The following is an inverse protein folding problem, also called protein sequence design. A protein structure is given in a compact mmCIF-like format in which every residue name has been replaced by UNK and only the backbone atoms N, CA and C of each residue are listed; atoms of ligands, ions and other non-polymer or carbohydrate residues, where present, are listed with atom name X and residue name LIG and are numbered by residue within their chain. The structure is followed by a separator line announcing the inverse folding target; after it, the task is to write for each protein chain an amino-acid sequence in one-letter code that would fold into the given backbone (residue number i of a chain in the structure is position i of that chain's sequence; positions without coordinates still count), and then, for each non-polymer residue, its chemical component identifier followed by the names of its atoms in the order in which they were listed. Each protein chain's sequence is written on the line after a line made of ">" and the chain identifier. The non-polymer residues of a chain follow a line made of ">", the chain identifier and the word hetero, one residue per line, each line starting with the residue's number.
data_IF_288040156543
#
_entry.id   IF_288040156543
#
_cell.length_a   1.000
_cell.length_b   1.000
_cell.length_c   1.000
_cell.angle_alpha   90.00
_cell.angle_beta   90.00
_cell.angle_gamma   90.00
#
_symmetry.space_group_name_H-M   'P 1'
#
loop_
_entity.id
_entity.type
_entity.pdbx_description
1 polymer ?
#
# COMPACT_ATOMS: atom_id res chain seq x y z
N UNK A 1 1.50 19.13 -12.62
CA UNK A 1 1.31 20.56 -11.97
C UNK A 1 -0.39 20.74 -12.33
N UNK A 2 -1.04 20.90 -13.44
CA UNK A 2 -2.23 21.40 -13.45
C UNK A 2 -3.25 20.14 -12.86
N UNK A 3 -2.70 18.96 -13.09
CA UNK A 3 -3.36 17.97 -12.54
C UNK A 3 -3.64 18.06 -10.79
N UNK A 4 -2.73 18.39 -10.05
CA UNK A 4 -2.83 18.58 -8.95
C UNK A 4 -3.38 20.12 -8.49
N UNK A 5 -3.12 20.65 -9.31
CA UNK A 5 -3.82 22.16 -9.38
C UNK A 5 -5.44 22.40 -9.80
N UNK A 6 -5.98 21.00 -10.11
CA UNK A 6 -7.48 20.89 -10.29
C UNK A 6 -8.21 20.57 -9.19
N UNK A 7 -7.40 19.57 -8.06
CA UNK A 7 -7.82 19.15 -7.36
C UNK A 7 -8.01 20.44 -5.56
N UNK A 8 -7.50 21.48 -5.98
CA UNK A 8 -7.63 22.12 -5.37
C UNK A 8 -6.29 22.06 -4.01
N UNK A 9 -5.32 21.49 -4.74
CA UNK A 9 -4.15 20.85 -3.40
C UNK A 9 -3.09 22.05 -3.89
N UNK A 10 -2.45 22.65 -2.93
CA UNK A 10 -1.16 23.67 -2.90
C UNK A 10 0.14 22.52 -2.84
N UNK A 11 0.29 22.91 -4.28
CA UNK A 11 1.93 22.17 -4.93
C UNK A 11 2.87 22.53 -4.99
N UNK A 12 4.17 22.32 -3.81
CA UNK A 12 5.21 22.98 -4.12
C UNK A 12 6.00 22.34 -4.62
N UNK A 13 6.89 22.88 -5.55
CA UNK A 13 8.10 21.68 -6.05
C UNK A 13 9.15 21.96 -4.65
N UNK A 14 9.67 20.36 -4.35
CA UNK A 14 10.67 20.65 -3.64
C UNK A 14 12.36 20.60 -4.53
N UNK A 15 13.03 21.47 -4.17
CA UNK A 15 14.31 22.02 -4.84
C UNK A 15 15.36 20.33 -4.03
N UNK A 16 16.39 20.48 -4.52
CA UNK A 16 17.86 19.23 -4.58
C UNK A 16 17.81 19.73 -2.99
N UNK A 17 17.82 20.67 -2.12
CA UNK A 17 18.21 20.47 -0.88
C UNK A 17 17.02 19.81 -0.09
N UNK A 18 15.73 20.96 -0.37
CA UNK A 18 14.59 19.95 0.31
C UNK A 18 14.46 19.15 0.12
N UNK A 19 14.49 18.47 -1.27
CA UNK A 19 14.39 16.77 -1.38
C UNK A 19 15.33 16.13 -0.65
N UNK A 20 16.33 16.41 -0.23
CA UNK A 20 17.77 15.41 0.50
C UNK A 20 17.20 15.43 1.39
N UNK A 21 16.69 16.76 2.19
CA UNK A 21 16.32 17.16 3.46
C UNK A 21 15.06 16.18 4.04
N UNK A 22 14.15 16.17 3.45
CA UNK A 22 13.38 14.95 3.41
C UNK A 22 13.35 13.57 3.66
N UNK A 23 14.09 13.31 2.28
CA UNK A 23 14.91 11.80 2.54
C UNK A 23 15.42 11.86 3.64
N UNK A 24 16.67 12.92 4.17
CA UNK A 24 17.48 12.75 5.52
C UNK A 24 16.43 12.20 7.02
N UNK A 25 15.70 13.10 6.81
CA UNK A 25 14.59 13.33 8.08
C UNK A 25 13.86 11.67 7.85
N UNK A 26 13.86 11.20 6.64
CA UNK A 26 13.15 10.00 6.51
C UNK A 26 14.13 8.60 6.93
N UNK A 27 15.32 8.35 6.50
CA UNK A 27 16.27 7.61 6.93
C UNK A 27 16.88 7.48 8.18
N UNK A 28 17.20 8.48 8.77
CA UNK A 28 18.05 8.75 10.02
C UNK A 28 16.83 9.81 11.25
N UNK A 29 15.78 8.80 11.37
CA UNK A 29 15.10 9.22 12.50
C UNK A 29 15.71 9.46 13.71
N UNK A 30 16.47 9.20 13.95
CA UNK A 30 17.59 9.10 15.44
C UNK A 30 18.02 10.87 15.45
N UNK A 31 18.31 11.21 14.40
CA UNK A 31 18.57 12.53 14.13
C UNK A 31 17.67 13.73 14.11
N UNK A 32 17.25 14.27 14.81
CA UNK A 32 16.68 15.50 14.47
C UNK A 32 17.71 16.93 14.29
N UNK A 33 18.96 16.60 13.74
CA UNK A 33 20.31 16.57 13.56
C UNK A 33 19.40 17.37 12.24
N UNK A 34 20.71 18.78 11.95
CA UNK A 34 20.25 19.64 10.52
C UNK A 34 21.32 18.60 9.65
N UNK A 35 20.30 18.18 8.46
CA UNK A 35 20.29 18.01 6.91
C UNK A 35 22.10 19.22 6.45
N UNK A 36 22.98 18.53 7.08
CA UNK A 36 24.17 19.62 6.29
C UNK A 36 24.95 18.54 5.01
N UNK A 37 24.44 19.31 4.43
CA UNK A 37 25.58 18.90 2.61
C UNK A 37 25.79 20.00 1.91
N UNK A 38 26.68 20.30 1.66
CA UNK A 38 27.34 21.42 0.93
C UNK A 38 27.77 21.24 -0.96
N UNK A 39 26.55 21.32 -1.20
CA UNK A 39 26.14 21.46 -2.77
C UNK A 39 27.10 22.36 -3.15
N UNK A 40 27.89 23.35 -2.99
CA UNK A 40 28.61 23.86 -3.61
C UNK A 40 30.15 23.55 -3.58
N UNK A 41 30.85 23.04 -2.66
CA UNK A 41 31.84 21.94 -2.45
C UNK A 41 31.77 20.71 -2.61
N UNK A 42 30.86 20.00 -2.32
CA UNK A 42 30.32 18.41 -2.74
C UNK A 42 31.74 17.82 -3.66
N UNK A 43 31.89 18.11 -4.95
CA UNK A 43 32.81 18.13 -5.68
C UNK A 43 34.27 17.94 -5.30
N UNK A 44 34.77 19.06 -4.63
CA UNK A 44 35.85 19.33 -3.99
C UNK A 44 36.48 18.59 -2.78
N UNK A 45 34.84 18.10 -2.06
CA UNK A 45 35.12 17.86 -1.09
C UNK A 45 34.96 16.23 -1.16
N UNK A 46 34.68 15.52 -2.32
CA UNK A 46 34.47 14.23 -2.60
C UNK A 46 33.36 13.74 -1.76
N UNK A 47 32.48 14.41 -0.96
CA UNK A 47 31.48 14.42 -0.41
C UNK A 47 30.26 13.52 -1.29
N UNK A 48 29.68 12.41 -1.33
CA UNK A 48 28.47 11.90 -2.19
C UNK A 48 27.11 12.09 -0.88
N UNK A 49 25.96 12.71 -1.59
CA UNK A 49 24.68 13.19 -0.97
C UNK A 49 24.39 11.76 -0.49
N UNK A 50 24.61 10.92 -0.95
CA UNK A 50 24.42 9.38 -0.13
C UNK A 50 24.83 9.40 1.01
N UNK A 51 26.11 9.65 1.69
CA UNK A 51 26.61 9.54 2.74
C UNK A 51 26.10 10.65 3.67
N UNK A 52 25.50 11.80 3.23
CA UNK A 52 24.39 12.66 4.09
C UNK A 52 22.86 12.21 4.40
N UNK A 53 22.75 11.03 3.72
CA UNK A 53 21.10 10.52 3.82
C UNK A 53 20.85 8.96 4.37
N UNK A 54 22.21 8.23 4.17
CA UNK A 54 21.93 6.91 4.30
C UNK A 54 21.92 6.61 5.75
N UNK A 55 21.56 5.92 6.73
CA UNK A 55 22.01 5.67 8.41
C UNK A 55 23.32 5.14 8.65
N UNK A 56 23.98 5.37 9.21
CA UNK A 56 25.38 4.62 9.59
C UNK A 56 25.32 3.48 9.80
N UNK A 57 24.19 2.68 10.11
CA UNK A 57 24.22 1.53 10.79
C UNK A 57 22.43 0.77 10.27
N UNK A 58 22.83 -0.60 9.16
CA UNK A 58 21.35 -0.98 9.05
C UNK A 58 21.50 -2.75 8.88
N UNK A 59 21.05 -3.12 9.97
CA UNK A 59 20.66 -4.66 10.63
C UNK A 59 19.66 -5.28 9.85
N UNK A 60 19.50 -6.08 9.34
CA UNK A 60 18.53 -7.18 8.69
C UNK A 60 18.13 -8.09 9.66
N UNK A 61 17.40 -8.30 10.75
CA UNK A 61 17.04 -9.15 11.40
C UNK A 61 16.04 -10.44 10.55
N UNK A 62 15.42 -10.92 11.15
CA UNK A 62 14.87 -12.33 10.60
C UNK A 62 12.90 -11.72 10.60
N UNK A 63 13.06 -10.71 11.53
CA UNK A 63 11.13 -10.38 12.25
C UNK A 63 11.60 -9.05 12.51
N UNK A 64 12.51 -8.20 12.20
CA UNK A 64 12.48 -6.45 12.30
C UNK A 64 13.76 -6.42 11.58
N UNK A 65 14.07 -4.77 10.96
CA UNK A 65 15.29 -4.51 10.77
C UNK A 65 16.05 -3.40 12.19
N UNK A 66 16.52 -3.05 12.51
CA UNK A 66 17.52 -2.28 13.19
C UNK A 66 17.51 -1.17 12.58
N UNK A 67 18.20 0.14 12.94
CA UNK A 67 18.66 1.20 12.40
C UNK A 67 18.68 1.98 13.18
N UNK A 68 20.49 1.95 13.26
CA UNK A 68 20.75 2.63 14.92
C UNK A 68 20.56 2.41 15.99
N UNK A 69 19.64 3.54 16.40
CA UNK A 69 19.73 3.35 17.75
C UNK A 69 17.70 2.91 17.63
N UNK A 70 17.14 2.51 16.33
CA UNK A 70 15.76 2.18 16.14
C UNK A 70 15.31 0.96 15.78
N UNK A 71 14.74 0.31 15.71
CA UNK A 71 13.94 -1.12 15.12
C UNK A 71 12.73 -0.21 14.63
N UNK A 72 12.76 -1.51 13.04
CA UNK A 72 11.89 -1.33 12.60
C UNK A 72 10.90 -2.59 11.66
N UNK A 73 9.82 -2.41 11.61
CA UNK A 73 8.91 -3.83 11.19
C UNK A 73 8.06 -2.96 9.96
N UNK A 74 8.32 -3.73 8.54
CA UNK A 74 7.72 -3.39 7.97
C UNK A 74 6.37 -4.73 7.18
N UNK A 75 5.11 -4.47 7.31
CA UNK A 75 3.90 -5.40 6.87
C UNK A 75 3.54 -4.43 5.96
N UNK A 76 2.53 -5.81 4.86
CA UNK A 76 2.08 -5.28 3.80
C UNK A 76 0.80 -5.85 3.94
N UNK A 77 -0.56 -5.04 3.86
CA UNK A 77 -1.74 -5.40 3.50
C UNK A 77 -2.25 -6.50 2.51
N UNK A 78 -2.94 -7.76 3.36
CA UNK A 78 -2.72 -9.06 2.62
C UNK A 78 -3.51 -8.83 2.20
N UNK A 79 -4.69 -8.30 2.27
CA UNK A 79 -6.38 -8.13 2.34
C UNK A 79 -7.36 -7.25 2.58
N UNK A 80 -7.41 -6.24 1.74
CA UNK A 80 -8.45 -5.21 1.70
C UNK A 80 -9.76 -5.09 2.75
N UNK A 81 -10.25 -4.50 3.25
CA UNK A 81 -11.62 -4.35 3.32
C UNK A 81 -12.06 -4.00 2.40
N UNK A 82 -13.98 -4.70 1.96
CA UNK A 82 -14.72 -4.52 0.75
C UNK A 82 -14.53 -2.51 0.89
N UNK A 83 -14.70 -1.81 1.41
CA UNK A 83 -14.39 -0.20 1.11
C UNK A 83 -13.50 -0.03 1.76
N UNK A 84 -12.29 0.79 1.88
CA UNK A 84 -11.25 1.79 1.99
C UNK A 84 -12.15 3.05 2.16
N UNK A 85 -11.73 3.89 3.14
CA UNK A 85 -12.85 5.07 3.28
C UNK A 85 -11.25 6.10 4.10
N UNK A 86 -11.21 7.36 3.95
CA UNK A 86 -10.08 7.66 4.21
C UNK A 86 -9.72 7.61 6.06
N UNK A 87 -10.85 7.14 6.62
CA UNK A 87 -11.04 6.99 8.51
C UNK A 87 -9.54 6.27 8.65
N UNK A 88 -9.81 5.06 7.27
CA UNK A 88 -8.80 4.31 7.86
C UNK A 88 -7.29 4.26 7.81
N UNK A 89 -6.91 5.08 6.92
CA UNK A 89 -5.94 5.69 6.66
C UNK A 89 -5.28 6.65 8.11
N UNK A 90 -6.47 7.76 8.24
CA UNK A 90 -6.61 8.33 9.51
C UNK A 90 -6.44 8.03 10.69
N UNK A 91 -7.02 6.54 11.50
CA UNK A 91 -6.69 6.02 12.21
C UNK A 91 -5.70 5.17 12.51
N UNK A 92 -4.93 4.87 10.85
CA UNK A 92 -3.65 4.01 11.22
C UNK A 92 -2.20 5.48 11.95
N UNK A 93 -2.30 6.49 10.93
CA UNK A 93 -1.52 7.56 11.24
C UNK A 93 -1.81 7.83 12.69
N UNK A 94 -2.93 7.92 13.59
CA UNK A 94 -2.96 8.59 14.70
C UNK A 94 -2.07 7.24 15.91
N UNK A 95 -2.22 6.29 15.42
CA UNK A 95 -1.83 4.97 16.78
C UNK A 95 -0.71 5.20 17.18
N UNK A 96 0.51 5.86 15.91
CA UNK A 96 1.98 5.66 16.27
C UNK A 96 2.79 6.55 15.73
N UNK A 97 3.58 7.41 16.44
CA UNK A 97 3.97 8.46 16.48
C UNK A 97 5.05 8.51 15.29
N UNK A 98 5.84 7.14 14.82
CA UNK A 98 6.98 7.08 13.90
C UNK A 98 5.95 6.04 13.33
N UNK A 99 5.27 6.39 11.81
CA UNK A 99 4.86 5.36 10.95
C UNK A 99 5.29 6.24 9.75
N UNK A 100 5.48 4.96 8.51
CA UNK A 100 5.83 5.10 7.56
C UNK A 100 4.64 4.59 6.28
N UNK A 101 3.86 5.14 5.59
CA UNK A 101 2.73 4.59 4.88
C UNK A 101 3.27 4.49 3.37
N UNK A 102 3.55 3.45 2.82
CA UNK A 102 3.93 3.82 1.12
C UNK A 102 2.73 3.07 0.67
N UNK A 103 1.89 3.67 -0.70
CA UNK A 103 0.90 3.67 -1.16
C UNK A 103 1.81 3.08 -2.99
N UNK A 104 1.46 1.87 -3.49
CA UNK A 104 2.16 1.63 -4.86
C UNK A 104 1.08 1.56 -5.50
N UNK A 105 0.89 2.54 -6.37
CA UNK A 105 -0.58 2.05 -6.98
C UNK A 105 -0.05 1.65 -8.70
N UNK A 106 -0.96 0.80 -9.35
CA UNK A 106 -0.37 0.85 -10.71
C UNK A 106 -1.73 0.50 -11.36
N UNK A 107 -1.95 1.13 -12.89
CA UNK A 107 -3.45 0.82 -13.79
C UNK A 107 -3.24 -0.42 -14.34
N UNK A 108 -4.01 -1.19 -14.00
CA UNK A 108 -4.39 -1.97 -15.10
C UNK A 108 -4.95 -1.16 -16.22
N UNK A 109 -4.31 -2.30 -17.31
CA UNK A 109 -5.34 -1.84 -18.89
C UNK A 109 -6.34 -2.54 -19.16
N UNK A 110 -7.27 -2.26 -19.53
CA UNK A 110 -8.66 -2.14 -19.43
C UNK A 110 -8.70 -3.91 -20.05
N UNK A 111 -8.08 -4.52 -21.28
CA UNK A 111 -8.34 -5.89 -21.49
C UNK A 111 -8.17 -6.53 -20.35
N UNK A 112 -6.79 -6.45 -20.08
CA UNK A 112 -6.19 -7.38 -18.49
C UNK A 112 -7.53 -7.16 -17.53
N UNK A 113 -7.68 -5.84 -17.06
CA UNK A 113 -9.07 -5.72 -16.16
C UNK A 113 -10.23 -6.64 -16.31
N UNK A 114 -10.85 -6.52 -17.27
CA UNK A 114 -11.53 -7.69 -18.05
C UNK A 114 -11.55 -9.17 -17.99
N UNK A 115 -10.21 -9.27 -18.15
CA UNK A 115 -9.92 -10.76 -17.62
C UNK A 115 -9.78 -11.51 -16.67
N UNK A 116 -9.58 -10.52 -16.12
CA UNK A 116 -9.47 -10.72 -14.37
C UNK A 116 -10.57 -10.87 -13.87
N UNK A 117 -11.82 -9.31 -14.16
CA UNK A 117 -12.86 -9.86 -13.44
C UNK A 117 -13.55 -11.62 -14.52
N UNK A 118 -13.13 -11.94 -15.86
CA UNK A 118 -13.76 -12.85 -16.42
C UNK A 118 -13.22 -14.51 -15.39
N UNK A 119 -12.22 -14.28 -15.12
CA UNK A 119 -11.43 -15.32 -14.71
C UNK A 119 -12.19 -15.28 -13.16
N UNK A 120 -12.22 -14.26 -12.34
CA UNK A 120 -13.33 -14.39 -10.89
C UNK A 120 -14.45 -14.82 -11.33
N UNK A 121 -15.25 -14.71 -12.09
CA UNK A 121 -17.01 -14.89 -12.27
C UNK A 121 -16.61 -16.55 -13.03
N UNK A 122 -15.96 -16.97 -13.78
CA UNK A 122 -15.68 -18.43 -14.12
C UNK A 122 -15.38 -19.20 -12.69
N UNK A 123 -14.67 -18.84 -11.70
CA UNK A 123 -14.35 -19.20 -10.13
C UNK A 123 -15.93 -19.23 -9.77
N UNK A 124 -16.37 -18.29 -9.53
CA UNK A 124 -17.53 -18.03 -8.55
C UNK A 124 -18.56 -18.67 -9.41
N UNK A 125 -18.96 -18.99 -10.56
CA UNK A 125 -19.63 -19.84 -11.13
C UNK A 125 -19.50 -21.11 -10.80
N UNK A 126 -17.74 -21.95 -11.11
CA UNK A 126 -17.57 -23.23 -11.02
C UNK A 126 -17.72 -23.91 -9.40
N UNK A 127 -17.95 -22.66 -8.71
CA UNK A 127 -17.97 -23.31 -7.00
C UNK A 127 -20.16 -23.44 -6.80
N UNK A 128 -20.77 -22.07 -7.81
CA UNK A 128 -21.99 -22.53 -7.39
C UNK A 128 -22.24 -24.11 -8.30
N UNK A 129 -22.02 -24.11 -9.40
CA UNK A 129 -21.98 -25.70 -10.05
C UNK A 129 -21.68 -26.74 -9.47
N UNK A 130 -20.71 -26.71 -8.55
CA UNK A 130 -19.84 -28.13 -7.62
C UNK A 130 -20.84 -27.79 -6.28
N UNK A 131 -21.50 -26.51 -5.85
CA UNK A 131 -22.18 -26.97 -4.55
C UNK A 131 -23.84 -27.22 -5.01
N UNK A 132 -24.33 -27.00 -6.36
CA UNK A 132 -25.52 -27.50 -7.16
C UNK A 132 -25.13 -29.42 -6.85
N UNK A 133 -24.20 -29.77 -7.51
CA UNK A 133 -24.23 -31.08 -7.37
C UNK A 133 -24.46 -32.12 -6.08
N UNK A 134 -23.30 -31.03 -5.26
CA UNK A 134 -23.09 -31.68 -4.37
C UNK A 134 -24.91 -31.63 -3.55
N UNK A 135 -25.55 -30.77 -3.61
CA UNK A 135 -26.60 -30.44 -2.71
C UNK A 135 -27.71 -31.91 -3.44
N UNK A 136 -27.43 -32.08 -4.32
CA UNK A 136 -28.65 -33.05 -6.14
C UNK A 136 -27.75 -34.42 -5.53
N UNK A 137 -26.59 -34.82 -4.82
CA UNK A 137 -26.02 -36.16 -4.67
C UNK A 137 -26.89 -35.81 -3.19
N UNK A 138 -26.60 -35.29 -2.28
CA UNK A 138 -26.88 -35.18 -0.95
C UNK A 138 -28.22 -35.75 -0.75
N UNK A 139 -29.13 -35.45 -1.82
CA UNK A 139 -30.95 -34.72 -1.62
C UNK A 139 -30.99 -34.06 -0.77
N UNK A 140 -30.23 -33.30 -0.65
CA UNK A 140 -30.78 -31.65 0.26
C UNK A 140 -31.22 -30.36 -1.33
N UNK A 141 -32.03 -30.67 -1.08
CA UNK A 141 -33.02 -29.56 -2.03
C UNK A 141 -33.09 -28.04 -1.59
N UNK A 142 -32.99 -28.22 -0.03
CA UNK A 142 -33.32 -26.93 0.37
C UNK A 142 -31.90 -26.23 1.03
N UNK A 143 -30.91 -26.55 0.67
CA UNK A 143 -29.61 -25.71 0.86
C UNK A 143 -29.66 -24.84 -0.75
N UNK A 144 -29.51 -23.09 0.02
CA UNK A 144 -28.85 -22.36 -0.88
C UNK A 144 -27.47 -21.97 -0.96
N UNK A 145 -27.50 -21.64 -2.66
CA UNK A 145 -25.86 -21.23 -2.60
C UNK A 145 -25.47 -20.24 -1.36
N UNK A 146 -23.94 -20.32 -1.13
CA UNK A 146 -23.18 -19.92 -0.05
C UNK A 146 -23.46 -18.63 -0.16
N UNK A 147 -23.91 -17.55 0.80
CA UNK A 147 -23.82 -16.20 0.95
C UNK A 147 -22.52 -15.97 0.87
N UNK A 148 -21.25 -15.77 1.06
CA UNK A 148 -20.02 -15.97 0.03
C UNK A 148 -19.95 -15.71 -1.06
N UNK A 149 -20.69 -16.87 -1.75
CA UNK A 149 -20.27 -16.93 -3.23
C UNK A 149 -21.47 -16.04 -4.43
N UNK A 150 -22.42 -15.88 -2.93
CA UNK A 150 -23.41 -14.75 -3.63
C UNK A 150 -23.06 -13.46 -3.74
N UNK A 151 -22.49 -13.15 -2.37
CA UNK A 151 -22.30 -11.47 -2.39
C UNK A 151 -20.62 -11.39 -3.28
N UNK A 152 -19.52 -12.55 -3.86
CA UNK A 152 -18.71 -12.19 -4.39
C UNK A 152 -19.35 -12.02 -6.13
N UNK A 153 -20.17 -12.70 -6.67
CA UNK A 153 -20.95 -13.06 -7.59
C UNK A 153 -21.64 -11.02 -7.76
N UNK A 154 -22.39 -10.63 -6.71
CA UNK A 154 -22.60 -9.07 -7.21
C UNK A 154 -21.58 -8.39 -7.00
N UNK A 155 -20.50 -8.38 -5.98
CA UNK A 155 -18.99 -7.53 -6.37
C UNK A 155 -18.92 -7.64 -7.47
N UNK A 156 -18.62 -8.37 -8.44
CA UNK A 156 -17.75 -9.16 -9.71
C UNK A 156 -18.63 -8.49 -10.46
N UNK A 157 -20.11 -8.88 -10.68
CA UNK A 157 -21.00 -7.52 -11.42
C UNK A 157 -21.27 -6.20 -11.17
N UNK A 158 -21.29 -5.54 -10.06
CA UNK A 158 -20.77 -4.54 -10.07
C UNK A 158 -19.59 -3.81 -10.31
N UNK A 159 -18.80 -4.11 -10.04
CA UNK A 159 -16.94 -3.66 -11.04
C UNK A 159 -17.27 -3.94 -12.20
N UNK A 160 -17.99 -4.95 -12.92
CA UNK A 160 -17.77 -4.89 -14.20
C UNK A 160 -19.16 -3.53 -14.87
N UNK A 161 -19.99 -3.70 -14.05
CA UNK A 161 -20.74 -2.48 -14.48
C UNK A 161 -20.19 -0.80 -14.46
N UNK A 162 -19.23 -0.69 -13.01
CA UNK A 162 -18.50 0.74 -12.85
C UNK A 162 -17.62 0.96 -14.02
N UNK A 163 -17.02 0.24 -14.66
CA UNK A 163 -16.07 -0.19 -15.34
C UNK A 163 -16.41 0.09 -17.26
N UNK A 164 -17.91 -0.69 -17.13
CA UNK A 164 -18.84 -0.46 -18.23
C UNK A 164 -19.17 0.78 -18.96
N UNK A 165 -19.74 1.63 -17.70
CA UNK A 165 -20.72 2.48 -17.81
C UNK A 165 -20.53 3.59 -17.01
N UNK A 166 -19.52 3.74 -16.52
CA UNK A 166 -18.86 5.00 -15.23
C UNK A 166 -17.42 5.14 -15.60
N UNK A 167 -16.50 4.32 -16.72
CA UNK A 167 -15.56 4.68 -17.46
C UNK A 167 -14.64 4.57 -16.35
N UNK A 168 -14.77 3.97 -15.30
CA UNK A 168 -13.69 3.52 -13.91
C UNK A 168 -12.59 2.95 -14.86
N UNK A 169 -11.35 2.71 -14.16
CA UNK A 169 -10.10 1.79 -14.34
C UNK A 169 -10.02 1.22 -13.00
N UNK A 170 -9.35 0.04 -13.26
CA UNK A 170 -8.78 -0.83 -11.72
C UNK A 170 -7.73 -0.54 -11.91
N UNK A 171 -7.63 -0.26 -10.58
CA UNK A 171 -5.79 -0.31 -10.30
C UNK A 171 -5.21 -1.43 -9.47
N UNK A 172 -4.04 -2.29 -9.32
CA UNK A 172 -3.48 -2.68 -8.53
C UNK A 172 -2.80 -1.97 -6.90
N UNK A 173 -3.05 -2.12 -6.28
CA UNK A 173 -2.65 -0.82 -5.12
C UNK A 173 -1.71 -2.23 -3.75
N UNK A 174 -0.53 -1.71 -3.79
CA UNK A 174 -0.01 -2.06 -2.44
C UNK A 174 0.41 -1.63 -1.80
N UNK A 175 -0.08 -1.29 0.02
CA UNK A 175 -0.77 -0.49 0.90
C UNK A 175 0.39 -1.38 1.96
N UNK A 176 1.50 -0.66 2.00
CA UNK A 176 3.07 -1.04 3.04
C UNK A 176 3.15 0.15 3.63
N UNK A 177 2.62 -0.72 5.38
CA UNK A 177 3.23 0.24 6.55
C UNK A 177 4.71 -0.06 7.29
N UNK A 178 5.26 1.09 7.38
CA UNK A 178 6.70 0.76 8.29
C UNK A 178 6.50 1.31 9.04
N UNK A 179 6.60 0.73 10.39
CA UNK A 179 6.71 0.89 11.77
C UNK A 179 7.80 1.26 12.56
N UNK A 180 8.39 2.34 13.35
CA UNK A 180 9.35 2.57 14.46
C UNK A 180 9.09 2.35 15.69
N UNK A 181 10.06 1.82 16.03
CA UNK A 181 10.11 1.93 17.79
C UNK A 181 11.54 2.17 18.73
N UNK A 182 11.38 2.41 19.71
CA UNK A 182 12.91 2.53 19.97
C UNK A 182 13.45 1.58 20.77
N UNK A 183 12.57 0.62 21.22
CA UNK A 183 12.79 -0.87 21.78
C UNK A 183 12.07 -1.84 21.19
N UNK A 184 12.55 -2.83 20.84
CA UNK A 184 11.68 -4.13 20.81
C UNK A 184 10.59 -4.67 21.47
N UNK A 185 10.49 -4.07 22.55
CA UNK A 185 9.04 -4.43 23.00
C UNK A 185 7.78 -3.71 22.27
N UNK A 186 8.15 -2.58 21.99
CA UNK A 186 7.29 -1.67 21.62
C UNK A 186 7.04 -1.74 20.04
N UNK A 187 7.88 -2.49 19.23
CA UNK A 187 8.01 -2.93 18.13
C UNK A 187 7.05 -4.13 18.18
N UNK A 188 7.10 -4.66 18.99
CA UNK A 188 5.83 -6.56 19.19
C UNK A 188 4.57 -6.48 18.73
#
# INVERSE_FOLDING_TARGET
>A
WLAFSALECAVTPLDNRARLEVLHKFFRISEEGRFNFDFDNCAKLGQDFRDSIAPDCIRFCKKHIEIEDFYAKCMTISEYPQQLDDKFISALLQQVPYIVLSIDIEPVETEDAFKEIDNAQMKTDAEKVHFNKKSVENLDFTSSVPQRTQEQDRIIASIRKEMTENDQQMFLSLLTVTYFADTLEDLA
#
